data_IF_458600917213
#
_entry.id   IF_458600917213
#
_cell.length_a   1.000
_cell.length_b   1.000
_cell.length_c   1.000
_cell.angle_alpha   90.00
_cell.angle_beta   90.00
_cell.angle_gamma   90.00
#
_symmetry.space_group_name_H-M   'P 1'
#
loop_
_entity.id
_entity.type
_entity.pdbx_description
1 polymer ?
#
# COMPACT_ATOMS: atom_id res chain seq x y z
N UNK A 1 37.07 -2.29 76.21
CA UNK A 1 35.88 -2.42 77.37
C UNK A 1 35.49 -0.73 77.52
N UNK A 2 33.68 -0.77 77.87
CA UNK A 2 32.76 -0.94 76.73
C UNK A 2 32.83 -0.66 75.26
N UNK A 3 32.55 -1.27 74.09
CA UNK A 3 30.61 -1.26 74.07
C UNK A 3 30.57 -1.39 73.24
N UNK A 4 29.26 -1.78 72.66
CA UNK A 4 28.73 -1.84 70.95
C UNK A 4 27.14 -1.19 71.09
N UNK A 5 26.71 -0.85 69.70
CA UNK A 5 25.14 -0.74 69.76
C UNK A 5 25.45 -0.58 68.28
N UNK A 6 24.71 -2.10 67.77
CA UNK A 6 24.78 -2.23 66.53
C UNK A 6 23.73 -1.37 65.96
N UNK A 7 23.77 -1.22 64.80
CA UNK A 7 22.82 -0.22 63.82
C UNK A 7 21.95 -1.45 63.30
N UNK A 8 20.69 -1.96 63.60
CA UNK A 8 19.88 -2.89 62.99
C UNK A 8 19.37 -2.23 61.23
N UNK A 9 20.04 -2.50 60.58
CA UNK A 9 20.07 -2.05 59.21
C UNK A 9 18.56 -2.54 59.02
N UNK A 10 17.29 -1.86 58.90
CA UNK A 10 16.05 -2.30 58.17
C UNK A 10 15.84 -2.61 56.52
N UNK A 11 15.92 -3.86 56.32
CA UNK A 11 15.62 -4.35 55.12
C UNK A 11 14.36 -3.91 54.72
N UNK A 12 14.40 -2.73 53.57
CA UNK A 12 12.92 -2.09 52.93
C UNK A 12 12.99 -4.23 52.34
N UNK A 13 11.49 -3.84 52.30
CA UNK A 13 10.79 -4.98 51.11
C UNK A 13 10.74 -5.01 50.10
N UNK A 14 10.86 -6.04 49.47
CA UNK A 14 11.48 -5.77 47.90
C UNK A 14 10.28 -5.81 47.29
N UNK A 15 10.06 -4.22 46.69
CA UNK A 15 8.57 -4.17 46.13
C UNK A 15 8.29 -5.11 44.85
N UNK A 16 7.63 -6.42 44.88
CA UNK A 16 7.56 -7.05 44.02
C UNK A 16 6.60 -6.61 42.82
N UNK A 17 6.68 -6.23 41.73
CA UNK A 17 6.14 -5.48 40.64
C UNK A 17 5.52 -6.96 39.91
N UNK A 18 4.47 -6.53 40.11
CA UNK A 18 3.54 -7.56 39.50
C UNK A 18 3.31 -7.46 38.08
N UNK A 19 3.66 -8.53 37.43
CA UNK A 19 4.18 -8.42 35.61
C UNK A 19 2.41 -8.50 35.06
N UNK A 20 1.78 -7.52 34.96
CA UNK A 20 0.61 -7.55 34.77
C UNK A 20 0.94 -8.24 32.65
N UNK A 21 -0.05 -9.05 32.79
CA UNK A 21 -0.13 -10.15 31.08
C UNK A 21 -0.94 -9.29 30.89
N UNK A 22 -0.19 -8.59 29.71
CA UNK A 22 -0.96 -7.71 28.11
C UNK A 22 -2.60 -8.23 27.88
N UNK A 23 -3.51 -7.71 28.05
CA UNK A 23 -4.66 -7.83 28.14
C UNK A 23 -5.13 -8.90 26.29
N UNK A 24 -5.43 -9.84 26.14
CA UNK A 24 -6.00 -10.53 25.06
C UNK A 24 -6.08 -9.77 23.86
N UNK A 25 -6.10 -9.76 22.44
CA UNK A 25 -6.09 -8.90 21.54
C UNK A 25 -7.57 -9.05 21.00
N UNK A 26 -7.85 -7.61 20.69
CA UNK A 26 -9.14 -7.43 20.36
C UNK A 26 -9.27 -8.14 19.04
N UNK A 27 -10.42 -9.12 18.84
CA UNK A 27 -10.94 -9.27 17.72
C UNK A 27 -11.14 -8.53 16.25
N UNK A 28 -10.18 -8.99 15.60
CA UNK A 28 -10.38 -8.17 14.56
C UNK A 28 -11.64 -8.56 13.41
N UNK A 29 -11.93 -7.59 13.12
CA UNK A 29 -13.08 -7.18 11.85
C UNK A 29 -14.19 -6.85 12.60
N UNK A 30 -15.34 -6.84 11.64
CA UNK A 30 -16.63 -6.47 12.23
C UNK A 30 -17.31 -7.39 12.89
N UNK A 31 -18.48 -7.46 13.68
CA UNK A 31 -19.18 -8.30 14.52
C UNK A 31 -20.02 -9.59 12.90
N UNK A 32 -19.68 -10.40 13.20
CA UNK A 32 -20.66 -11.46 12.41
C UNK A 32 -22.45 -10.71 11.80
N UNK A 33 -22.29 -10.34 11.27
CA UNK A 33 -23.77 -10.03 10.60
C UNK A 33 -23.63 -8.43 10.27
N UNK A 34 -22.59 -7.60 10.45
CA UNK A 34 -22.38 -6.23 9.61
C UNK A 34 -21.96 -6.73 8.50
N UNK A 35 -22.75 -6.03 7.89
CA UNK A 35 -22.03 -5.36 6.16
C UNK A 35 -20.38 -5.26 5.95
N UNK A 36 -20.12 -5.91 5.40
CA UNK A 36 -18.33 -5.87 5.40
C UNK A 36 -17.99 -4.01 3.96
N UNK A 37 -17.57 -3.56 4.58
CA UNK A 37 -17.26 -2.42 3.86
C UNK A 37 -16.17 -2.36 2.70
N UNK A 38 -16.01 -3.71 2.27
CA UNK A 38 -15.14 -4.14 1.40
C UNK A 38 -15.18 -4.02 0.65
N UNK A 39 -14.47 -3.48 -0.77
CA UNK A 39 -14.31 -3.61 -2.19
C UNK A 39 -14.74 -4.49 -2.53
N UNK A 40 -16.41 -4.65 -3.46
CA UNK A 40 -17.23 -5.36 -3.67
C UNK A 40 -16.82 -6.08 -5.15
N UNK A 41 -16.48 -7.24 -4.78
CA UNK A 41 -15.53 -8.65 -5.74
C UNK A 41 -16.91 -8.45 -6.97
N UNK A 42 -16.47 -9.06 -8.32
CA UNK A 42 -17.09 -9.25 -9.92
C UNK A 42 -17.34 -10.84 -10.33
N UNK A 43 -17.92 -11.02 -10.80
CA UNK A 43 -18.14 -12.63 -11.35
C UNK A 43 -17.67 -12.74 -12.79
N UNK A 44 -17.53 -14.12 -12.71
CA UNK A 44 -17.12 -13.94 -14.89
C UNK A 44 -17.77 -13.35 -15.83
N UNK A 45 -19.05 -13.23 -15.68
CA UNK A 45 -20.22 -12.59 -16.72
C UNK A 45 -19.36 -11.03 -16.60
N UNK A 46 -19.55 -10.62 -15.46
CA UNK A 46 -18.86 -9.54 -15.20
C UNK A 46 -17.15 -9.03 -15.70
N UNK A 47 -15.81 -9.84 -16.06
CA UNK A 47 -14.99 -9.97 -16.27
C UNK A 47 -14.50 -9.55 -17.74
N UNK A 48 -13.65 -8.29 -18.10
CA UNK A 48 -13.11 -8.16 -19.50
C UNK A 48 -12.01 -9.47 -20.17
N UNK A 49 -11.52 -10.73 -18.96
CA UNK A 49 -11.32 -11.85 -19.14
C UNK A 49 -11.36 -12.55 -18.26
N UNK A 50 -11.16 -14.01 -18.40
CA UNK A 50 -11.07 -15.13 -17.36
C UNK A 50 -9.52 -15.88 -17.94
N UNK A 51 -8.55 -16.12 -16.71
CA UNK A 51 -7.43 -16.56 -16.78
C UNK A 51 -7.60 -17.80 -16.06
N UNK A 52 -7.33 -19.05 -16.56
CA UNK A 52 -7.10 -20.20 -16.06
C UNK A 52 -5.61 -20.31 -16.25
N UNK A 53 -5.71 -20.63 -14.25
CA UNK A 53 -4.10 -21.10 -14.02
C UNK A 53 -4.10 -22.46 -13.89
N UNK A 54 -3.12 -23.56 -14.67
CA UNK A 54 -3.04 -24.56 -14.39
C UNK A 54 -2.50 -25.21 -13.13
N UNK A 55 -2.70 -26.53 -12.68
CA UNK A 55 -2.35 -26.80 -11.53
C UNK A 55 -0.85 -26.68 -10.87
N UNK A 56 -0.10 -26.01 -10.04
CA UNK A 56 0.95 -26.60 -9.95
C UNK A 56 1.50 -28.03 -9.31
N UNK A 57 2.77 -28.43 -9.69
CA UNK A 57 3.19 -29.73 -9.30
C UNK A 57 2.42 -31.40 -10.37
N UNK A 58 1.42 -30.84 -10.84
CA UNK A 58 0.79 -32.07 -11.08
C UNK A 58 -0.32 -32.91 -10.28
N UNK A 59 -0.62 -34.09 -10.68
CA UNK A 59 -1.45 -34.70 -9.40
C UNK A 59 -0.89 -35.21 -8.32
N UNK A 60 0.20 -34.44 -7.87
CA UNK A 60 1.22 -35.04 -6.82
C UNK A 60 1.62 -34.00 -5.79
N UNK A 61 1.05 -33.82 -4.71
CA UNK A 61 1.46 -32.94 -3.13
C UNK A 61 3.00 -32.79 -3.32
N UNK A 62 3.66 -31.53 -3.69
CA UNK A 62 4.89 -31.18 -3.65
C UNK A 62 5.39 -31.63 -2.73
N UNK A 63 5.64 -31.84 -1.42
CA UNK A 63 5.99 -31.78 -0.23
C UNK A 63 5.88 -33.51 0.27
N UNK A 64 4.67 -34.09 0.03
CA UNK A 64 4.58 -35.54 0.49
C UNK A 64 4.33 -36.46 -0.65
N UNK A 65 4.28 -36.25 -1.91
CA UNK A 65 4.07 -36.95 -2.89
C UNK A 65 2.58 -38.06 -3.41
N UNK A 66 1.98 -37.75 -2.45
CA UNK A 66 0.72 -38.48 -2.51
C UNK A 66 0.19 -37.66 -3.45
N UNK A 67 -1.37 -38.68 -4.15
CA UNK A 67 -2.12 -38.06 -5.02
C UNK A 67 -2.76 -36.90 -4.54
N UNK A 68 -3.19 -35.65 -5.44
CA UNK A 68 -4.15 -35.00 -4.72
C UNK A 68 -6.06 -34.97 -5.44
N UNK A 69 -6.48 -34.72 -4.64
CA UNK A 69 -8.01 -34.70 -4.89
C UNK A 69 -8.48 -33.74 -5.43
N UNK A 70 -9.30 -33.76 -6.08
CA UNK A 70 -10.33 -32.48 -6.87
C UNK A 70 -11.24 -31.72 -6.28
N UNK A 71 -10.96 -30.78 -5.41
CA UNK A 71 -11.79 -29.90 -4.66
C UNK A 71 -12.74 -28.69 -5.70
N UNK A 72 -12.69 -28.76 -6.54
CA UNK A 72 -13.16 -27.75 -7.63
C UNK A 72 -12.20 -26.59 -7.59
N UNK A 73 -12.86 -25.45 -8.15
CA UNK A 73 -12.10 -24.55 -8.61
C UNK A 73 -12.27 -22.80 -7.79
N UNK A 74 -11.45 -22.67 -7.15
CA UNK A 74 -11.66 -21.10 -6.18
C UNK A 74 -11.53 -19.86 -7.62
N UNK A 75 -12.21 -19.02 -7.29
CA UNK A 75 -12.15 -17.51 -8.10
C UNK A 75 -11.71 -16.60 -7.05
N UNK A 76 -10.76 -15.47 -7.95
CA UNK A 76 -10.11 -14.38 -7.71
C UNK A 76 -10.31 -13.37 -8.54
N UNK A 77 -11.26 -12.49 -8.34
CA UNK A 77 -11.83 -11.16 -8.86
C UNK A 77 -10.77 -10.05 -8.50
N UNK A 78 -9.94 -9.58 -9.61
CA UNK A 78 -8.56 -8.76 -9.66
C UNK A 78 -9.09 -7.80 -10.40
N UNK A 79 -8.96 -6.50 -10.16
CA UNK A 79 -9.26 -5.01 -10.75
C UNK A 79 -7.67 -4.87 -11.18
N UNK A 80 -7.11 -4.85 -12.13
CA UNK A 80 -5.85 -4.11 -13.11
C UNK A 80 -6.13 -3.24 -14.16
N UNK A 81 -4.72 -2.48 -14.21
CA UNK A 81 -4.89 -2.06 -15.49
C UNK A 81 -3.62 -2.02 -16.12
N UNK A 82 -3.90 -1.44 -17.59
CA UNK A 82 -2.93 -1.81 -18.49
C UNK A 82 -1.84 -1.02 -18.01
N UNK A 83 -0.46 -1.31 -17.90
CA UNK A 83 0.55 -0.36 -17.86
C UNK A 83 0.92 1.46 -18.20
N UNK A 84 0.91 2.27 -17.64
CA UNK A 84 0.88 3.33 -18.27
C UNK A 84 2.34 3.98 -18.97
N UNK A 85 2.86 3.76 -20.62
CA UNK A 85 4.00 3.81 -20.40
C UNK A 85 4.61 5.65 -20.62
N UNK A 86 5.39 5.83 -19.98
CA UNK A 86 5.55 7.57 -19.81
C UNK A 86 6.71 7.58 -20.55
N UNK A 87 5.95 8.78 -21.28
CA UNK A 87 7.36 9.15 -22.70
C UNK A 87 7.83 10.73 -22.84
N UNK A 88 9.30 11.02 -22.50
CA UNK A 88 10.07 11.72 -22.11
C UNK A 88 9.80 12.90 -23.41
N UNK A 89 9.46 14.18 -23.26
CA UNK A 89 9.25 15.00 -23.76
C UNK A 89 9.77 16.16 -23.63
N UNK A 90 10.64 16.78 -24.97
CA UNK A 90 11.59 17.75 -24.44
C UNK A 90 11.16 18.91 -25.20
N UNK A 91 10.47 20.15 -24.13
CA UNK A 91 9.94 21.30 -24.59
C UNK A 91 11.04 21.92 -24.88
N UNK A 92 11.46 22.61 -26.52
CA UNK A 92 12.43 23.21 -26.68
C UNK A 92 11.85 25.04 -27.01
N UNK A 93 11.97 25.98 -26.12
CA UNK A 93 11.08 26.85 -25.65
C UNK A 93 11.94 28.34 -26.20
N UNK A 94 11.91 28.59 -27.47
CA UNK A 94 12.53 29.66 -28.17
C UNK A 94 12.83 31.31 -26.74
N UNK A 95 13.48 31.78 -26.57
CA UNK A 95 13.36 32.55 -26.36
C UNK A 95 14.17 34.11 -27.12
N UNK A 96 12.95 35.32 -27.05
CA UNK A 96 13.71 36.59 -27.88
C UNK A 96 13.93 37.51 -27.23
N UNK A 97 14.05 38.88 -27.50
CA UNK A 97 14.43 39.66 -26.84
C UNK A 97 13.76 40.95 -27.90
N UNK A 98 13.18 41.77 -27.70
CA UNK A 98 12.80 43.28 -28.39
C UNK A 98 13.67 44.09 -28.40
N UNK A 99 14.81 44.71 -28.69
CA UNK A 99 15.63 45.69 -28.12
C UNK A 99 14.42 47.60 -27.77
N UNK A 100 13.30 47.55 -28.78
CA UNK A 100 13.11 48.83 -29.23
C UNK A 100 11.87 48.78 -27.52
N UNK A 101 11.30 48.02 -27.09
CA UNK A 101 10.61 48.03 -25.77
C UNK A 101 11.14 47.26 -24.61
N UNK A 102 12.39 46.57 -25.07
CA UNK A 102 13.63 46.01 -24.12
C UNK A 102 12.79 44.79 -23.13
N UNK A 103 11.88 43.97 -23.62
CA UNK A 103 11.13 42.85 -23.27
C UNK A 103 11.36 41.49 -24.00
N UNK A 104 12.05 40.22 -22.93
CA UNK A 104 11.55 39.06 -23.21
C UNK A 104 10.34 38.34 -23.33
N UNK A 105 10.49 37.79 -24.72
CA UNK A 105 9.79 36.70 -24.99
C UNK A 105 9.59 35.66 -25.05
N UNK A 106 8.93 34.51 -24.38
CA UNK A 106 9.48 32.84 -23.99
C UNK A 106 7.69 33.10 -23.88
N UNK A 107 8.17 31.24 -25.02
CA UNK A 107 6.69 30.82 -24.78
C UNK A 107 6.38 29.70 -23.36
N UNK A 108 5.08 28.92 -23.22
CA UNK A 108 4.89 28.20 -22.37
C UNK A 108 4.92 26.68 -22.99
N UNK A 109 5.49 25.72 -22.05
CA UNK A 109 5.35 24.40 -22.13
C UNK A 109 3.58 24.17 -22.40
N UNK A 110 3.00 23.81 -23.44
CA UNK A 110 1.65 23.54 -23.43
C UNK A 110 1.34 22.34 -22.14
N UNK A 111 0.37 22.22 -21.22
CA UNK A 111 0.01 20.98 -21.02
C UNK A 111 0.63 20.33 -19.91
N UNK A 112 1.37 21.90 -19.23
CA UNK A 112 2.77 21.06 -18.28
C UNK A 112 2.45 22.70 -16.68
N UNK A 113 2.49 22.03 -15.12
CA UNK A 113 2.61 23.07 -14.63
C UNK A 113 3.43 23.42 -14.67
N UNK A 114 4.24 24.99 -14.13
CA UNK A 114 5.52 25.49 -13.92
C UNK A 114 6.54 24.84 -13.07
N UNK A 115 7.54 24.65 -13.67
CA UNK A 115 8.78 24.36 -12.97
C UNK A 115 8.72 22.82 -12.78
N UNK A 116 7.15 22.19 -13.18
CA UNK A 116 7.33 20.52 -12.85
C UNK A 116 7.74 19.91 -14.01
N UNK A 117 8.28 18.66 -13.61
CA UNK A 117 8.70 17.65 -14.34
C UNK A 117 7.86 16.86 -14.95
N UNK A 118 6.93 16.49 -14.36
CA UNK A 118 5.65 15.63 -14.98
C UNK A 118 4.87 16.66 -15.33
N UNK A 119 4.42 16.14 -16.73
CA UNK A 119 2.85 16.78 -17.46
C UNK A 119 1.93 16.22 -16.47
N UNK A 120 0.57 17.20 -16.96
CA UNK A 120 -0.55 17.19 -16.55
C UNK A 120 -1.20 15.52 -16.41
N UNK A 121 -1.14 15.04 -17.40
CA UNK A 121 -1.82 13.62 -17.24
C UNK A 121 -1.32 12.66 -16.59
N UNK A 122 -0.29 12.63 -16.62
CA UNK A 122 0.97 12.20 -15.28
C UNK A 122 0.16 11.93 -14.23
N UNK A 123 0.01 13.71 -14.02
CA UNK A 123 0.08 14.30 -12.54
C UNK A 123 -1.69 13.29 -12.24
N UNK A 124 -2.59 14.28 -12.87
CA UNK A 124 -3.82 14.01 -13.12
C UNK A 124 -4.51 12.28 -12.64
N UNK A 125 -3.54 11.54 -13.46
CA UNK A 125 -4.07 10.22 -13.34
C UNK A 125 -3.92 9.25 -12.19
N UNK A 126 -2.08 9.95 -11.51
CA UNK A 126 -1.95 9.46 -10.38
C UNK A 126 -3.08 9.73 -9.04
N UNK A 127 -3.14 11.36 -8.94
CA UNK A 127 -3.76 12.18 -8.10
C UNK A 127 -5.30 11.14 -8.42
N UNK A 128 -5.87 10.75 -9.62
CA UNK A 128 -7.64 10.02 -9.46
C UNK A 128 -7.25 8.64 -8.88
N UNK A 129 -6.24 7.74 -9.28
CA UNK A 129 -6.35 6.72 -8.94
C UNK A 129 -6.00 6.71 -7.26
N UNK A 130 -5.19 7.66 -6.66
CA UNK A 130 -4.83 7.80 -4.90
C UNK A 130 -6.03 8.06 -4.76
N UNK A 131 -6.56 9.35 -5.16
CA UNK A 131 -7.65 9.52 -3.71
C UNK A 131 -9.06 9.61 -4.56
N UNK A 132 -9.59 9.18 -6.03
CA UNK A 132 -11.00 8.46 -6.21
C UNK A 132 -11.11 7.45 -6.47
N UNK A 133 -9.86 6.42 -6.88
CA UNK A 133 -10.23 4.87 -6.70
C UNK A 133 -9.63 4.73 -5.46
N UNK A 134 -9.35 5.56 -4.69
CA UNK A 134 -7.98 4.20 -3.24
C UNK A 134 -7.05 3.44 -3.74
N UNK A 135 -6.36 3.71 -4.85
CA UNK A 135 -5.38 2.81 -5.11
C UNK A 135 -4.24 3.08 -4.52
N UNK A 136 -3.58 2.55 -3.18
CA UNK A 136 -2.33 3.34 -2.74
C UNK A 136 -1.22 3.68 -3.41
#
# INVERSE_FOLDING_TARGET
MPSSLGIRQMLAPAIVRQRYAPPAPKPKGARPGHPGAGRHAFDACQAERVIEIPPVGGDRCPTCDTLLEDKGTDSRAVIESHPVKAERVLYRLPKRYCPRCRRTFQPRAPAVLPKSLYGNQLLATATTMHSRHGIP
#
